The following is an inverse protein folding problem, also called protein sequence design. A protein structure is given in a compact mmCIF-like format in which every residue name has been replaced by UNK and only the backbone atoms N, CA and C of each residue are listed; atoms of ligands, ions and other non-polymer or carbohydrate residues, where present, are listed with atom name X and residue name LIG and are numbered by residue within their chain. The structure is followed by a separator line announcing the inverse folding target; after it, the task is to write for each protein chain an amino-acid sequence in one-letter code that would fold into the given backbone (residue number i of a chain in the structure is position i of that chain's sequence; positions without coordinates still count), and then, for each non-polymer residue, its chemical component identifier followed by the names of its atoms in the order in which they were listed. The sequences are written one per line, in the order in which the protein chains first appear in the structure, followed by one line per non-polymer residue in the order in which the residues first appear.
data_IF_175366320318
#
_entry.id   IF_175366320318
#
_cell.length_a   1.000
_cell.length_b   1.000
_cell.length_c   1.000
_cell.angle_alpha   90.00
_cell.angle_beta   90.00
_cell.angle_gamma   90.00
#
_symmetry.space_group_name_H-M   'P 1'
#
loop_
_entity.id
_entity.type
_entity.pdbx_description
1 polymer ?
#
# COMPACT_ATOMS: atom_id res chain seq x y z
N UNK A 1 64.13 -23.65 -23.44
CA UNK A 1 62.95 -24.58 -22.73
C UNK A 1 62.49 -24.22 -21.66
N UNK A 2 62.29 -22.42 -21.11
CA UNK A 2 62.12 -22.11 -19.91
C UNK A 2 60.26 -21.18 -20.29
N UNK A 3 60.42 -20.84 -21.04
CA UNK A 3 59.07 -19.64 -21.52
C UNK A 3 57.83 -20.87 -21.41
N UNK A 4 57.86 -21.85 -22.37
CA UNK A 4 56.71 -23.11 -21.87
C UNK A 4 55.82 -23.08 -20.93
N UNK A 5 56.42 -23.34 -19.72
CA UNK A 5 56.21 -23.77 -18.26
C UNK A 5 55.43 -22.10 -17.97
N UNK A 6 55.83 -21.15 -18.10
CA UNK A 6 55.38 -19.81 -17.46
C UNK A 6 53.95 -20.11 -18.22
N UNK A 7 53.88 -19.89 -19.44
CA UNK A 7 52.17 -19.85 -20.14
C UNK A 7 51.60 -20.86 -20.01
N UNK A 8 52.23 -21.90 -19.73
CA UNK A 8 51.02 -22.86 -19.29
C UNK A 8 50.02 -22.83 -17.58
N UNK A 9 51.31 -22.23 -17.27
CA UNK A 9 50.60 -21.41 -15.69
C UNK A 9 49.82 -20.27 -15.53
N UNK A 10 50.15 -19.56 -16.20
CA UNK A 10 49.35 -18.54 -16.44
C UNK A 10 47.70 -18.66 -17.20
N UNK A 11 47.81 -19.49 -17.99
CA UNK A 11 46.84 -20.38 -18.75
C UNK A 11 45.51 -20.87 -17.23
N UNK A 12 46.24 -22.30 -16.71
CA UNK A 12 45.68 -22.68 -15.60
C UNK A 12 45.31 -21.35 -14.64
N UNK A 13 46.01 -20.30 -14.27
CA UNK A 13 45.88 -19.34 -13.40
C UNK A 13 44.29 -18.82 -13.60
N UNK A 14 44.36 -18.48 -15.29
CA UNK A 14 43.12 -17.90 -15.85
C UNK A 14 42.04 -18.56 -15.81
N UNK A 15 41.93 -20.08 -16.32
CA UNK A 15 41.09 -21.16 -16.08
C UNK A 15 40.26 -21.16 -14.70
N UNK A 16 41.17 -21.06 -13.82
CA UNK A 16 40.50 -21.44 -12.50
C UNK A 16 39.62 -19.67 -11.93
N UNK A 17 39.96 -18.56 -12.29
CA UNK A 17 39.44 -17.38 -12.26
C UNK A 17 37.75 -17.51 -13.21
N UNK A 18 38.27 -18.45 -14.08
CA UNK A 18 36.68 -18.39 -15.35
C UNK A 18 35.67 -19.34 -14.29
N UNK A 19 36.61 -20.55 -13.64
CA UNK A 19 35.76 -21.21 -12.96
C UNK A 19 34.34 -21.28 -11.53
N UNK A 20 34.97 -19.96 -11.02
CA UNK A 20 34.09 -19.55 -9.64
C UNK A 20 33.30 -18.35 -9.98
N UNK A 21 32.13 -17.95 -10.30
CA UNK A 21 31.27 -16.98 -10.74
C UNK A 21 30.49 -17.78 -11.19
N UNK A 22 29.72 -18.77 -11.00
CA UNK A 22 28.18 -18.96 -11.14
C UNK A 22 27.46 -17.82 -10.58
N UNK A 23 26.73 -17.21 -12.08
CA UNK A 23 25.43 -15.83 -11.38
C UNK A 23 24.56 -16.59 -10.52
N UNK A 24 24.21 -15.83 -9.26
CA UNK A 24 23.50 -16.04 -8.42
C UNK A 24 22.13 -16.36 -8.89
N UNK A 25 21.40 -17.10 -9.08
CA UNK A 25 19.77 -17.00 -9.42
C UNK A 25 19.08 -16.79 -8.30
N UNK A 26 17.60 -15.85 -8.26
CA UNK A 26 16.77 -15.27 -7.09
C UNK A 26 15.33 -15.87 -7.39
N UNK A 27 14.62 -15.90 -6.96
CA UNK A 27 13.49 -15.58 -6.80
C UNK A 27 13.05 -14.72 -6.19
N UNK A 28 12.16 -13.89 -7.38
CA UNK A 28 11.66 -12.58 -7.06
C UNK A 28 9.64 -12.41 -7.06
N UNK A 29 9.70 -11.99 -5.26
CA UNK A 29 7.91 -11.50 -5.47
C UNK A 29 8.23 -9.80 -5.52
N UNK A 30 6.82 -9.31 -6.40
CA UNK A 30 6.97 -8.00 -5.94
C UNK A 30 5.60 -8.16 -5.20
N UNK A 31 5.52 -7.16 -4.06
CA UNK A 31 4.61 -6.54 -3.29
C UNK A 31 4.23 -5.34 -3.10
N UNK A 32 3.11 -4.86 -3.67
CA UNK A 32 2.38 -3.66 -3.95
C UNK A 32 1.65 -3.05 -3.31
N UNK A 33 0.87 -1.90 -3.11
CA UNK A 33 -0.09 -1.25 -1.98
C UNK A 33 -0.72 -0.10 -3.23
N UNK A 34 -1.84 -0.09 -3.42
CA UNK A 34 -2.65 0.39 -4.37
C UNK A 34 -4.13 1.39 -3.85
N UNK A 35 -4.31 2.54 -3.73
CA UNK A 35 -5.38 3.21 -3.12
C UNK A 35 -6.31 3.18 -4.50
N UNK A 36 -7.83 2.23 -4.73
CA UNK A 36 -8.26 2.55 -5.63
C UNK A 36 -9.09 3.46 -6.06
N UNK A 37 -9.32 4.67 -5.79
CA UNK A 37 -10.23 5.54 -5.33
C UNK A 37 -11.73 5.33 -5.75
N UNK A 38 -11.95 5.29 -4.57
CA UNK A 38 -13.88 4.78 -4.47
C UNK A 38 -14.19 4.23 -5.26
N UNK A 39 -14.00 2.67 -5.21
CA UNK A 39 -13.90 1.73 -5.74
C UNK A 39 -15.76 1.30 -5.28
N UNK A 40 -16.44 1.78 -5.65
CA UNK A 40 -17.93 1.22 -5.70
C UNK A 40 -18.43 0.80 -7.07
N UNK A 41 -19.24 -0.16 -6.64
CA UNK A 41 -20.40 -0.90 -7.42
C UNK A 41 -21.09 0.39 -7.87
N UNK A 42 -22.57 0.17 -8.50
CA UNK A 42 -23.79 0.84 -8.63
C UNK A 42 -24.60 0.42 -7.97
N UNK A 43 -24.66 -0.17 -6.81
CA UNK A 43 -26.02 -0.54 -6.24
C UNK A 43 -25.90 -0.08 -5.20
N UNK A 44 -27.15 0.67 -4.56
CA UNK A 44 -27.32 1.45 -3.37
C UNK A 44 -27.63 0.58 -2.40
N UNK A 45 -26.98 0.76 -1.45
CA UNK A 45 -26.58 0.02 -0.13
C UNK A 45 -26.53 0.51 1.11
N UNK A 46 -26.49 0.48 2.21
CA UNK A 46 -26.86 1.79 3.23
C UNK A 46 -25.73 2.15 3.61
N UNK A 47 -24.59 2.13 3.20
CA UNK A 47 -23.43 3.26 3.35
C UNK A 47 -23.59 4.46 2.34
N UNK A 48 -23.09 5.61 2.89
CA UNK A 48 -23.12 6.80 2.57
C UNK A 48 -22.10 7.02 1.37
N UNK A 49 -22.48 6.70 0.01
CA UNK A 49 -22.23 6.49 -1.11
C UNK A 49 -22.82 7.05 -2.71
N UNK A 50 -23.92 8.09 -2.06
CA UNK A 50 -25.23 8.21 -3.45
C UNK A 50 -24.86 9.10 -4.23
N UNK A 51 -23.42 9.37 -4.50
CA UNK A 51 -22.56 10.23 -5.54
C UNK A 51 -22.20 9.75 -6.33
N UNK A 52 -21.97 8.02 -6.29
CA UNK A 52 -21.65 6.84 -7.05
C UNK A 52 -22.65 6.02 -7.34
N UNK A 53 -24.05 6.72 -7.53
CA UNK A 53 -24.81 6.25 -8.11
C UNK A 53 -25.34 6.65 -8.99
N UNK A 54 -25.94 5.62 -10.41
CA UNK A 54 -26.13 5.76 -11.27
C UNK A 54 -27.32 7.64 -11.71
N UNK A 55 -27.54 7.89 -10.74
CA UNK A 55 -28.37 9.44 -11.07
C UNK A 55 -27.50 10.30 -9.69
N UNK A 56 -26.67 9.61 -9.08
CA UNK A 56 -25.80 10.52 -8.05
C UNK A 56 -24.93 11.51 -8.94
N UNK A 57 -24.18 12.56 -8.07
CA UNK A 57 -23.53 13.80 -8.84
C UNK A 57 -22.23 13.13 -9.65
N UNK A 58 -21.50 11.78 -9.69
CA UNK A 58 -20.49 11.45 -10.38
C UNK A 58 -21.00 10.78 -11.54
N UNK A 59 -22.66 10.64 -11.44
CA UNK A 59 -23.35 9.79 -13.00
C UNK A 59 -22.44 8.58 -13.05
N UNK A 60 -22.58 7.26 -12.18
CA UNK A 60 -21.82 6.50 -11.41
C UNK A 60 -22.86 5.45 -12.48
N UNK A 61 -22.34 4.88 -14.06
CA UNK A 61 -22.97 3.96 -14.91
C UNK A 61 -21.79 2.82 -14.70
N UNK A 62 -23.06 1.22 -15.01
CA UNK A 62 -22.05 0.28 -15.01
C UNK A 62 -21.24 0.49 -16.45
N UNK A 63 -21.29 1.62 -17.29
CA UNK A 63 -20.21 1.44 -17.83
C UNK A 63 -18.94 2.28 -17.99
N UNK A 64 -19.61 3.28 -16.45
CA UNK A 64 -18.11 4.06 -15.97
C UNK A 64 -17.88 2.87 -15.05
N UNK A 65 -18.09 2.03 -13.93
CA UNK A 65 -17.76 0.94 -13.55
C UNK A 65 -16.82 -0.19 -13.76
N UNK A 66 -17.46 -0.60 -15.17
CA UNK A 66 -16.35 -1.69 -15.98
C UNK A 66 -15.28 -0.89 -16.41
N UNK A 67 -15.32 0.27 -16.53
CA UNK A 67 -14.11 1.03 -17.09
C UNK A 67 -12.78 1.11 -16.05
N UNK A 68 -13.27 1.76 -15.24
CA UNK A 68 -12.74 1.18 -14.00
C UNK A 68 -12.34 0.26 -12.80
N UNK A 69 -12.74 -1.16 -13.21
CA UNK A 69 -12.52 -2.30 -13.21
C UNK A 69 -11.68 -2.53 -14.11
N UNK A 70 -11.43 -2.18 -15.37
CA UNK A 70 -10.23 -2.30 -16.82
C UNK A 70 -8.49 -1.49 -16.20
N UNK A 71 -9.36 -0.53 -15.88
CA UNK A 71 -8.05 0.61 -15.52
C UNK A 71 -7.45 0.07 -14.40
N UNK A 72 -7.67 -0.15 -13.54
CA UNK A 72 -7.55 -1.05 -11.87
C UNK A 72 -6.76 -2.09 -12.55
N UNK A 73 -7.13 -3.39 -13.16
CA UNK A 73 -6.81 -4.62 -13.49
C UNK A 73 -5.53 -3.88 -14.77
N UNK A 74 -5.35 -3.07 -14.82
CA UNK A 74 -4.33 -2.78 -16.28
C UNK A 74 -3.40 -2.44 -15.61
N UNK A 75 -3.26 -1.86 -14.32
CA UNK A 75 -2.34 -1.14 -12.98
C UNK A 75 -1.34 -2.45 -12.72
N UNK A 76 -2.67 -3.01 -11.64
CA UNK A 76 -2.45 -4.45 -11.10
C UNK A 76 -1.08 -5.21 -12.12
N UNK A 77 -1.85 -5.28 -13.29
CA UNK A 77 -1.12 -6.17 -14.18
C UNK A 77 0.70 -5.58 -14.44
N UNK A 78 0.80 -4.45 -14.00
CA UNK A 78 2.12 -4.06 -14.97
C UNK A 78 2.86 -3.69 -13.64
N UNK A 79 2.50 -3.17 -12.28
CA UNK A 79 3.01 -2.78 -11.16
C UNK A 79 4.34 -3.81 -10.91
N UNK A 80 5.15 -2.90 -11.07
CA UNK A 80 6.40 -3.70 -10.47
C UNK A 80 6.52 -5.19 -11.24
N UNK A 81 6.75 -4.80 -12.77
CA UNK A 81 7.40 -6.02 -13.68
C UNK A 81 8.52 -5.64 -14.24
N UNK A 82 9.38 -4.41 -13.93
CA UNK A 82 10.53 -4.21 -14.14
C UNK A 82 11.15 -5.40 -14.02
N UNK A 83 11.79 -5.47 -12.51
CA UNK A 83 12.17 -6.82 -12.16
C UNK A 83 11.44 -8.11 -11.90
N UNK A 84 10.51 -8.19 -12.57
CA UNK A 84 9.43 -9.46 -12.61
C UNK A 84 8.68 -9.52 -13.74
N UNK A 85 9.24 -9.41 -14.90
CA UNK A 85 8.72 -9.20 -16.45
C UNK A 85 7.34 -10.43 -17.02
N UNK A 86 7.87 -11.42 -16.30
CA UNK A 86 6.46 -12.45 -16.24
C UNK A 86 5.49 -12.05 -15.31
N UNK A 87 5.89 -11.83 -14.01
CA UNK A 87 4.60 -11.83 -13.21
C UNK A 87 4.33 -10.68 -12.52
N UNK A 88 2.96 -9.94 -12.13
CA UNK A 88 2.44 -9.28 -11.42
C UNK A 88 2.51 -9.17 -9.64
N UNK A 89 2.37 -8.67 -9.11
CA UNK A 89 2.76 -8.33 -7.82
C UNK A 89 1.94 -9.67 -7.49
N UNK A 90 3.04 -10.27 -6.39
CA UNK A 90 1.90 -11.48 -5.91
C UNK A 90 1.31 -11.37 -4.34
N UNK A 91 1.68 -10.38 -3.75
CA UNK A 91 0.64 -9.48 -2.77
C UNK A 91 0.06 -8.04 -3.12
N UNK A 92 -0.92 -7.92 -3.00
CA UNK A 92 -1.18 -6.25 -3.29
C UNK A 92 -1.92 -6.01 -2.10
N UNK A 93 -1.92 -4.74 -1.38
CA UNK A 93 -2.62 -4.36 -0.56
C UNK A 93 -3.74 -2.95 -1.30
N UNK A 94 -4.90 -3.14 -0.57
CA UNK A 94 -5.86 -2.28 -1.41
C UNK A 94 -7.13 -1.14 -0.62
N UNK A 95 -6.90 0.08 -0.70
CA UNK A 95 -7.89 0.67 -0.65
C UNK A 95 -8.86 1.69 -0.92
N UNK A 96 -10.14 2.37 -0.23
CA UNK A 96 -11.41 2.43 -0.60
C UNK A 96 -12.01 1.75 -1.92
N UNK A 97 -12.47 0.10 -1.19
CA UNK A 97 -12.76 -0.51 -1.55
C UNK A 97 -14.35 -0.91 -0.95
N UNK A 98 -14.92 -0.53 -1.58
CA UNK A 98 -16.38 -0.65 -1.40
C UNK A 98 -16.90 -1.49 -0.53
N UNK A 99 -16.73 -2.94 -1.39
CA UNK A 99 -17.12 -4.50 -0.74
C UNK A 99 -16.05 -5.37 -1.40
N UNK A 100 -16.62 -6.83 -1.03
CA UNK A 100 -15.99 -7.95 -1.40
C UNK A 100 -16.30 -7.73 -2.94
N UNK A 101 -17.49 -7.39 -3.51
CA UNK A 101 -18.04 -7.80 -4.89
C UNK A 101 -17.05 -6.76 -5.91
N UNK A 102 -16.58 -5.92 -5.71
CA UNK A 102 -15.85 -4.89 -6.33
C UNK A 102 -14.79 -5.89 -7.02
N UNK A 103 -14.24 -6.67 -5.48
CA UNK A 103 -12.97 -7.14 -5.85
C UNK A 103 -12.66 -8.63 -6.74
N UNK A 104 -14.06 -9.05 -6.20
CA UNK A 104 -14.40 -10.63 -7.01
C UNK A 104 -14.59 -10.27 -8.72
N UNK A 105 -15.34 -9.05 -9.02
CA UNK A 105 -15.38 -8.32 -10.71
C UNK A 105 -14.15 -8.00 -11.00
N UNK A 106 -12.67 -7.58 -10.39
CA UNK A 106 -11.42 -7.07 -10.65
C UNK A 106 -10.81 -8.27 -10.87
N UNK A 107 -11.00 -9.11 -9.72
CA UNK A 107 -9.91 -10.39 -9.91
C UNK A 107 -10.09 -11.33 -11.19
N UNK A 108 -11.62 -10.98 -11.74
CA UNK A 108 -12.24 -11.93 -12.87
C UNK A 108 -11.73 -10.68 -14.12
N UNK A 109 -11.50 -9.32 -13.86
CA UNK A 109 -10.91 -8.79 -15.66
C UNK A 109 -9.48 -10.31 -16.45
N UNK A 110 -9.88 -10.12 -17.80
CA UNK A 110 -9.03 -10.96 -18.24
C UNK A 110 -7.42 -10.34 -18.45
N UNK A 111 -7.56 -9.39 -18.10
CA UNK A 111 -5.57 -8.85 -18.05
C UNK A 111 -5.50 -9.87 -16.75
N UNK A 112 -5.80 -9.86 -15.57
CA UNK A 112 -5.39 -10.47 -14.56
C UNK A 112 -5.65 -11.47 -14.14
N UNK A 113 -6.94 -12.16 -14.48
CA UNK A 113 -7.84 -13.46 -14.25
C UNK A 113 -6.52 -14.69 -14.19
N UNK A 114 -5.86 -14.61 -15.06
CA UNK A 114 -4.77 -15.95 -15.03
C UNK A 114 -3.80 -15.63 -14.02
N UNK A 115 -3.75 -14.63 -13.00
CA UNK A 115 -3.17 -14.82 -12.09
C UNK A 115 -3.56 -15.16 -10.86
N UNK A 116 -4.97 -15.51 -10.71
CA UNK A 116 -5.77 -16.52 -9.53
C UNK A 116 -5.61 -15.93 -8.23
N UNK A 117 -5.54 -14.32 -8.56
CA UNK A 117 -5.48 -14.01 -6.86
C UNK A 117 -7.03 -13.92 -6.23
N UNK A 118 -6.43 -14.43 -5.11
CA UNK A 118 -7.58 -14.47 -3.40
C UNK A 118 -7.91 -13.38 -3.14
N UNK A 119 -8.53 -13.02 -2.57
CA UNK A 119 -9.56 -12.01 -1.52
C UNK A 119 -9.52 -12.15 -0.13
N UNK A 120 -8.60 -12.02 0.72
CA UNK A 120 -8.86 -11.06 2.09
C UNK A 120 -9.58 -9.66 2.18
N UNK A 121 -10.92 -9.96 3.20
CA UNK A 121 -11.59 -8.37 3.14
C UNK A 121 -12.19 -8.58 3.84
N UNK A 122 -12.89 -7.67 4.74
CA UNK A 122 -14.06 -7.03 5.96
C UNK A 122 -14.44 -6.10 5.80
N UNK A 123 -15.89 -5.62 5.95
CA UNK A 123 -16.09 -4.88 6.11
C UNK A 123 -15.97 -3.87 6.97
N UNK A 124 -15.79 -2.73 7.47
CA UNK A 124 -14.97 -1.50 7.78
C UNK A 124 -15.81 -0.62 9.00
N UNK A 125 -15.69 -0.36 9.88
CA UNK A 125 -16.99 0.32 10.80
C UNK A 125 -17.07 2.05 9.90
N UNK A 126 -16.73 2.14 8.72
CA UNK A 126 -16.38 3.58 7.58
C UNK A 126 -17.97 3.75 7.73
N UNK A 127 -18.13 4.92 7.91
CA UNK A 127 -19.58 5.04 7.12
C UNK A 127 -19.69 5.73 5.62
N UNK A 128 -18.88 6.08 4.74
CA UNK A 128 -18.96 5.68 3.51
C UNK A 128 -18.94 3.97 2.88
N UNK A 129 -18.09 3.23 3.95
CA UNK A 129 -18.26 1.86 3.52
C UNK A 129 -16.53 1.91 2.52
N UNK A 130 -15.77 2.28 2.71
CA UNK A 130 -14.61 2.05 2.21
C UNK A 130 -13.62 0.92 2.64
N UNK A 131 -13.23 0.59 2.40
CA UNK A 131 -12.33 -0.79 3.28
C UNK A 131 -11.06 -0.92 2.68
N UNK A 132 -10.03 -1.95 3.37
CA UNK A 132 -8.60 -2.28 2.73
C UNK A 132 -9.24 -3.69 2.50
N UNK A 133 -7.83 -4.08 1.70
CA UNK A 133 -8.20 -5.52 1.35
C UNK A 133 -6.79 -6.22 1.38
N UNK A 134 -6.32 -7.35 0.95
CA UNK A 134 -5.54 -7.79 0.65
C UNK A 134 -5.61 -8.61 -0.50
N UNK A 135 -4.85 -8.91 -1.84
CA UNK A 135 -5.72 -9.66 -2.89
C UNK A 135 -3.76 -10.20 -3.07
N UNK A 136 -3.92 -12.09 -3.10
CA UNK A 136 -2.67 -12.67 -2.99
C UNK A 136 -3.00 -13.72 -4.13
N UNK A 137 -1.54 -14.00 -4.98
CA UNK A 137 -1.44 -14.91 -6.11
C UNK A 137 -1.63 -16.48 -5.15
N UNK A 138 -2.64 -16.95 -5.55
CA UNK A 138 -2.64 -18.42 -4.56
C UNK A 138 -1.81 -19.17 -5.08
N UNK A 139 -1.04 -19.49 -6.15
CA UNK A 139 0.18 -20.10 -5.92
C UNK A 139 1.42 -20.26 -5.40
N UNK A 140 1.28 -18.88 -4.97
CA UNK A 140 2.66 -18.59 -3.83
C UNK A 140 2.45 -18.07 -2.54
N UNK A 141 1.30 -17.61 -2.20
CA UNK A 141 1.17 -17.22 -1.13
C UNK A 141 -0.60 -17.74 -0.54
N UNK A 142 -0.15 -18.25 0.78
CA UNK A 142 -1.39 -19.31 1.56
C UNK A 142 -1.33 -18.24 2.34
N UNK A 143 -2.68 -18.01 2.63
CA UNK A 143 -3.01 -17.83 3.98
C UNK A 143 -3.07 -18.20 5.33
N UNK A 144 -2.70 -18.63 6.67
CA UNK A 144 -2.97 -19.26 7.52
C UNK A 144 -3.74 -18.55 8.66
N UNK A 145 -3.70 -17.03 8.49
CA UNK A 145 -4.67 -16.41 9.49
C UNK A 145 -4.89 -15.15 8.80
N UNK A 146 -5.95 -14.90 9.29
CA UNK A 146 -6.31 -13.60 9.39
C UNK A 146 -7.13 -12.37 9.75
N UNK A 147 -7.20 -11.55 10.44
CA UNK A 147 -7.71 -10.76 11.54
C UNK A 147 -8.02 -9.05 10.72
N UNK A 148 -9.26 -8.41 11.35
CA UNK A 148 -9.68 -7.37 10.98
C UNK A 148 -9.68 -6.44 12.68
N UNK A 149 -8.69 -6.09 12.87
CA UNK A 149 -8.07 -5.16 13.95
C UNK A 149 -8.77 -3.61 14.49
N UNK A 150 -9.23 -3.62 15.18
CA UNK A 150 -10.37 -2.03 15.48
C UNK A 150 -9.61 -1.22 15.85
N UNK A 151 -9.89 -0.06 15.29
CA UNK A 151 -9.22 0.96 16.05
C UNK A 151 -10.03 1.86 16.78
N UNK A 152 -10.05 2.43 17.83
CA UNK A 152 -10.65 3.03 18.56
C UNK A 152 -9.94 4.36 19.02
N UNK A 153 -10.67 5.37 18.39
CA UNK A 153 -10.72 6.65 18.29
C UNK A 153 -12.01 7.58 18.67
N UNK A 154 -11.53 8.87 19.56
CA UNK A 154 -12.41 9.35 19.82
C UNK A 154 -12.66 11.44 20.08
N UNK A 155 -13.46 12.08 19.32
CA UNK A 155 -13.52 13.23 19.30
C UNK A 155 -12.98 13.99 20.38
N UNK A 156 -12.39 15.48 20.83
CA UNK A 156 -12.52 16.00 22.05
C UNK A 156 -13.69 16.88 21.83
N UNK A 157 -14.80 17.37 23.31
CA UNK A 157 -15.66 18.08 22.78
C UNK A 157 -15.81 19.19 22.31
N UNK A 158 -14.45 20.53 22.76
CA UNK A 158 -14.25 21.50 21.75
C UNK A 158 -13.92 21.90 20.60
N UNK A 159 -14.17 20.83 19.75
CA UNK A 159 -14.08 20.64 18.28
C UNK A 159 -15.51 21.10 17.38
N UNK A 160 -16.58 20.87 18.06
CA UNK A 160 -17.41 20.71 17.37
C UNK A 160 -18.56 21.80 17.66
N UNK A 161 -18.41 22.54 18.58
CA UNK A 161 -18.67 24.02 18.91
C UNK A 161 -17.76 25.16 17.81
N UNK A 162 -16.56 24.39 17.29
CA UNK A 162 -16.02 25.65 16.24
C UNK A 162 -16.22 25.14 14.73
N UNK A 163 -16.77 24.10 14.45
CA UNK A 163 -17.41 23.74 13.13
C UNK A 163 -18.55 24.32 12.54
N UNK A 164 -19.49 24.38 13.96
CA UNK A 164 -20.28 25.45 13.98
C UNK A 164 -20.58 26.57 12.91
N UNK A 165 -19.55 27.06 13.58
CA UNK A 165 -19.06 28.76 13.16
C UNK A 165 -18.15 28.58 11.90
N UNK A 166 -17.52 27.35 11.42
CA UNK A 166 -16.80 27.85 10.06
C UNK A 166 -17.59 27.36 9.02
N UNK A 167 -18.79 26.39 9.17
CA UNK A 167 -19.54 25.83 7.91
C UNK A 167 -20.21 26.96 7.06
N UNK A 168 -19.76 28.15 7.46
CA UNK A 168 -20.97 28.90 6.45
C UNK A 168 -19.87 29.69 5.67
N UNK A 169 -18.85 29.02 5.13
CA UNK A 169 -17.98 29.95 4.43
C UNK A 169 -16.51 29.14 4.45
N UNK A 170 -16.68 28.28 2.94
CA UNK A 170 -15.55 27.26 2.15
C UNK A 170 -15.79 26.38 2.40
N UNK A 171 -15.67 25.66 1.03
CA UNK A 171 -15.61 24.16 0.50
C UNK A 171 -16.98 23.74 -0.05
N UNK A 172 -17.38 23.54 -0.89
CA UNK A 172 -18.34 22.04 -1.00
C UNK A 172 -17.38 21.00 -1.16
N UNK A 173 -17.49 19.95 0.06
CA UNK A 173 -18.00 18.40 0.57
C UNK A 173 -18.46 18.25 1.25
N UNK A 174 -19.56 17.60 0.55
CA UNK A 174 -20.51 17.10 1.71
C UNK A 174 -20.00 15.61 2.59
N UNK A 175 -20.46 16.07 3.72
CA UNK A 175 -20.44 15.64 4.92
C UNK A 175 -21.51 16.18 5.92
N UNK A 176 -22.76 15.94 6.12
CA UNK A 176 -23.86 16.19 6.74
C UNK A 176 -23.87 15.64 7.61
N UNK A 177 -23.65 16.32 9.34
CA UNK A 177 -23.28 15.51 10.90
C UNK A 177 -24.84 14.96 11.28
N UNK A 178 -24.71 13.84 10.81
CA UNK A 178 -25.39 12.71 11.74
C UNK A 178 -26.00 13.16 12.90
N UNK A 179 -27.25 13.00 13.82
CA UNK A 179 -27.74 13.57 15.21
C UNK A 179 -26.49 13.03 16.35
N UNK A 180 -26.46 13.97 17.40
CA UNK A 180 -25.41 13.19 18.30
C UNK A 180 -26.20 12.39 18.94
N UNK A 181 -24.96 11.01 18.77
CA UNK A 181 -25.04 9.74 19.66
C UNK A 181 -24.14 10.51 20.97
N UNK A 182 -24.44 9.66 22.25
CA UNK A 182 -23.81 9.90 23.20
C UNK A 182 -22.02 9.50 23.24
N UNK A 183 -22.06 8.77 21.96
CA UNK A 183 -20.87 7.98 21.64
C UNK A 183 -20.07 9.17 20.94
N UNK A 184 -18.94 9.70 21.43
CA UNK A 184 -17.60 10.29 20.84
C UNK A 184 -16.92 9.58 19.87
N UNK A 185 -17.01 8.34 20.01
CA UNK A 185 -16.11 7.68 18.66
C UNK A 185 -16.70 8.00 17.63
N UNK A 186 -15.05 8.30 16.53
CA UNK A 186 -15.11 8.62 15.48
C UNK A 186 -14.75 7.08 14.74
N UNK A 187 -15.77 6.88 13.93
CA UNK A 187 -15.70 5.76 13.28
C UNK A 187 -14.50 5.59 11.58
N UNK A 188 -14.16 4.66 11.51
CA UNK A 188 -13.21 4.91 10.26
C UNK A 188 -12.45 3.33 10.34
N UNK A 189 -11.39 2.90 9.54
CA UNK A 189 -11.16 2.32 8.84
C UNK A 189 -10.22 1.57 9.84
N UNK A 190 -10.28 0.19 9.84
CA UNK A 190 -9.54 -0.75 11.24
C UNK A 190 -8.41 -1.10 10.08
N UNK A 191 -7.80 -1.82 11.27
CA UNK A 191 -6.32 -2.61 10.32
C UNK A 191 -6.52 -3.97 10.32
N UNK A 192 -6.06 -4.60 8.50
CA UNK A 192 -5.98 -5.80 8.34
C UNK A 192 -5.11 -6.65 8.69
N UNK A 193 -4.69 -7.83 9.14
CA UNK A 193 -3.80 -8.57 9.38
C UNK A 193 -3.81 -9.86 8.78
N UNK A 194 -3.16 -9.91 8.36
CA UNK A 194 -3.06 -11.62 7.09
C UNK A 194 -1.61 -12.40 7.20
N UNK A 195 -1.64 -13.45 8.13
CA UNK A 195 -0.44 -14.23 8.31
C UNK A 195 -0.82 -15.18 7.19
N UNK A 196 0.39 -15.67 6.22
CA UNK A 196 0.61 -16.60 5.37
C UNK A 196 1.63 -16.98 4.69
N UNK A 197 1.91 -17.89 4.21
CA UNK A 197 3.38 -18.65 3.49
C UNK A 197 3.57 -17.79 2.13
N UNK A 198 4.73 -17.51 2.13
CA UNK A 198 4.95 -17.15 0.59
C UNK A 198 5.69 -18.27 0.12
N UNK A 199 5.62 -18.84 -0.37
CA UNK A 199 6.89 -20.25 -1.09
C UNK A 199 7.27 -20.82 0.05
N UNK A 200 6.52 -20.97 0.70
CA UNK A 200 6.80 -21.64 2.42
C UNK A 200 7.36 -20.81 3.42
N UNK A 201 7.60 -19.69 3.01
CA UNK A 201 8.59 -19.06 4.27
C UNK A 201 7.12 -17.98 4.80
N UNK A 202 6.79 -18.00 6.00
CA UNK A 202 5.60 -17.25 6.82
C UNK A 202 6.37 -15.29 6.71
N UNK A 203 5.37 -15.30 6.27
CA UNK A 203 5.26 -13.65 5.95
C UNK A 203 4.02 -13.01 6.99
N UNK A 204 4.01 -11.59 7.55
CA UNK A 204 2.71 -11.35 8.29
C UNK A 204 2.48 -9.66 7.10
N UNK A 205 1.62 -9.47 7.07
CA UNK A 205 0.84 -8.13 6.27
C UNK A 205 0.01 -7.23 6.70
N UNK A 206 0.22 -6.24 6.88
CA UNK A 206 -0.72 -5.02 7.62
C UNK A 206 -0.92 -4.00 6.62
N UNK A 207 -2.21 -4.00 6.60
CA UNK A 207 -2.88 -3.22 5.41
C UNK A 207 -3.68 -2.15 6.35
N UNK A 208 -3.37 -0.86 5.78
CA UNK A 208 -3.74 0.59 6.72
C UNK A 208 -4.27 1.15 5.28
N UNK A 209 -5.16 2.15 5.85
CA UNK A 209 -6.29 2.85 5.47
C UNK A 209 -6.55 4.33 6.47
N UNK A 210 -5.03 4.55 6.82
CA UNK A 210 -5.62 5.73 8.27
C UNK A 210 -6.52 7.14 7.93
N UNK A 211 -7.22 7.58 8.88
CA UNK A 211 -8.26 8.76 8.61
C UNK A 211 -7.50 9.83 7.94
N UNK A 212 -8.52 10.50 7.57
CA UNK A 212 -7.76 11.10 6.41
C UNK A 212 -6.99 12.65 7.23
N UNK A 213 -6.68 13.93 6.66
CA UNK A 213 -6.47 14.76 6.69
C UNK A 213 -8.04 15.90 6.99
N UNK A 214 -8.73 15.33 7.14
CA UNK A 214 -10.33 16.25 7.34
C UNK A 214 -9.90 17.12 8.37
N UNK A 215 -10.60 18.53 8.27
CA UNK A 215 -10.51 19.74 9.08
C UNK A 215 -9.20 20.29 9.25
N UNK A 216 -8.30 19.64 8.62
CA UNK A 216 -6.42 20.02 8.84
C UNK A 216 -5.65 19.11 9.12
N UNK A 217 -4.49 19.06 8.60
CA UNK A 217 -3.44 18.21 9.33
C UNK A 217 -3.44 18.08 10.35
N UNK A 218 -3.17 19.15 11.13
CA UNK A 218 -3.08 19.60 12.64
C UNK A 218 -4.04 18.62 13.22
N UNK A 219 -5.34 19.13 13.10
CA UNK A 219 -6.78 18.70 13.82
C UNK A 219 -6.30 17.15 13.84
N UNK A 220 -6.17 16.77 12.80
CA UNK A 220 -6.70 15.27 12.73
C UNK A 220 -5.61 13.92 12.77
N UNK A 221 -3.86 15.18 13.16
CA UNK A 221 -2.80 14.55 13.45
C UNK A 221 -2.88 13.46 14.81
N UNK A 222 -3.57 13.50 15.79
CA UNK A 222 -4.28 12.74 16.86
C UNK A 222 -4.89 11.15 16.22
N UNK A 223 -5.34 11.13 15.71
CA UNK A 223 -6.21 10.29 15.24
C UNK A 223 -5.16 9.37 14.60
N UNK A 224 -4.22 10.16 13.26
CA UNK A 224 -3.01 9.25 12.52
C UNK A 224 -1.91 8.46 13.42
N UNK A 225 -1.83 9.29 14.28
CA UNK A 225 -1.10 8.96 15.95
C UNK A 225 -1.69 7.83 16.35
N UNK A 226 -2.66 7.63 16.71
CA UNK A 226 -3.10 6.63 17.28
C UNK A 226 -3.62 5.73 16.44
N UNK A 227 -3.92 5.49 14.97
CA UNK A 227 -3.82 4.29 14.37
C UNK A 227 -2.07 3.56 14.17
N UNK A 228 -1.09 4.57 14.15
CA UNK A 228 0.20 4.23 13.98
C UNK A 228 0.39 3.27 15.44
N UNK A 229 0.32 3.78 16.34
CA UNK A 229 0.51 3.12 18.02
C UNK A 229 -0.02 2.01 17.58
N UNK A 230 -1.65 1.42 17.15
CA UNK A 230 -2.27 0.42 17.06
C UNK A 230 -1.26 -0.71 16.31
N UNK A 231 -0.82 0.00 14.89
CA UNK A 231 -0.04 -0.73 14.24
C UNK A 231 1.42 -1.03 14.83
N UNK A 232 1.78 -0.39 15.29
CA UNK A 232 2.84 -0.99 15.92
C UNK A 232 3.24 -1.60 17.52
N UNK A 233 1.53 -1.48 17.64
CA UNK A 233 1.30 -2.48 18.94
C UNK A 233 1.43 -4.09 18.08
N UNK A 234 0.73 -3.96 17.00
CA UNK A 234 0.67 -5.42 16.26
C UNK A 234 2.01 -6.08 15.78
N UNK A 235 2.57 -5.03 15.52
CA UNK A 235 4.45 -5.36 15.53
C UNK A 235 5.27 -5.92 15.91
N UNK A 236 5.12 -5.46 17.91
CA UNK A 236 5.33 -6.00 18.67
C UNK A 236 5.35 -7.30 19.20
N UNK A 237 3.51 -7.27 19.29
CA UNK A 237 2.95 -8.33 19.38
C UNK A 237 3.53 -9.81 18.34
N UNK A 238 3.72 -9.75 17.26
CA UNK A 238 4.06 -10.75 16.07
C UNK A 238 5.50 -11.21 16.55
N UNK A 239 6.51 -9.64 16.68
CA UNK A 239 7.89 -9.67 17.22
C UNK A 239 8.06 -10.18 18.48
N UNK A 240 7.49 -10.46 19.55
CA UNK A 240 7.05 -11.16 20.55
C UNK A 240 7.06 -12.73 20.47
N UNK A 241 6.08 -13.01 19.86
CA UNK A 241 6.21 -14.26 19.60
C UNK A 241 7.22 -15.14 18.37
N UNK A 242 7.29 -14.57 17.60
CA UNK A 242 8.64 -15.00 17.06
C UNK A 242 9.89 -13.63 16.72
N UNK A 243 11.09 -13.42 17.12
CA UNK A 243 12.00 -12.45 17.02
C UNK A 243 12.45 -12.62 15.54
N UNK A 244 12.02 -13.36 14.67
CA UNK A 244 12.42 -13.26 13.15
C UNK A 244 11.05 -13.05 12.22
N UNK A 245 10.12 -12.40 13.13
CA UNK A 245 8.73 -12.33 12.11
C UNK A 245 8.86 -10.95 11.34
N UNK A 246 8.69 -11.37 9.96
CA UNK A 246 9.22 -10.60 8.50
C UNK A 246 7.53 -10.25 8.65
N UNK A 247 7.31 -9.03 9.12
CA UNK A 247 6.18 -7.90 8.91
C UNK A 247 6.42 -6.92 7.89
N UNK A 248 5.27 -6.78 7.03
CA UNK A 248 5.22 -5.74 6.26
C UNK A 248 3.96 -4.93 6.43
N UNK A 249 4.03 -3.94 6.56
CA UNK A 249 3.15 -2.57 7.07
C UNK A 249 2.77 -1.89 5.66
N UNK A 250 1.56 -1.71 5.26
CA UNK A 250 1.24 -0.79 3.89
C UNK A 250 -0.15 -0.57 3.79
N UNK A 251 0.05 1.06 3.31
CA UNK A 251 -0.78 1.15 3.22
C UNK A 251 -1.03 3.22 2.78
N UNK A 252 -2.35 3.29 2.83
CA UNK A 252 -2.35 4.93 1.92
C UNK A 252 -2.58 5.63 4.02
N UNK A 253 -1.53 6.12 4.05
CA UNK A 253 -1.19 6.22 5.67
C UNK A 253 -1.94 7.73 5.79
N UNK A 254 -2.28 8.37 4.90
CA UNK A 254 -2.64 10.12 5.19
C UNK A 254 -1.18 10.84 5.95
N UNK A 255 -0.03 10.36 5.85
CA UNK A 255 0.93 10.82 6.23
C UNK A 255 2.13 10.42 5.32
N UNK A 256 3.26 11.59 5.78
CA UNK A 256 4.48 11.36 4.62
C UNK A 256 5.18 10.82 5.63
N UNK A 257 6.15 10.37 5.26
CA UNK A 257 7.42 9.68 6.14
C UNK A 257 8.24 10.16 6.96
N UNK A 258 8.32 11.78 7.62
CA UNK A 258 8.27 12.85 8.47
C UNK A 258 7.35 13.13 8.97
N UNK A 259 6.28 12.73 9.10
CA UNK A 259 5.08 12.52 10.11
C UNK A 259 5.04 12.31 11.37
N UNK A 260 4.57 12.58 12.53
CA UNK A 260 5.03 11.80 13.95
C UNK A 260 4.80 10.47 13.91
N UNK A 261 3.30 10.00 13.30
CA UNK A 261 2.44 8.45 12.82
C UNK A 261 3.59 7.84 12.72
N UNK A 262 4.04 8.01 11.62
CA UNK A 262 5.10 7.45 10.66
C UNK A 262 6.79 7.29 11.69
N UNK A 263 7.43 8.64 11.84
CA UNK A 263 8.79 8.45 12.27
C UNK A 263 8.84 8.42 13.76
N UNK A 264 7.56 8.74 14.62
CA UNK A 264 7.80 8.25 16.46
C UNK A 264 6.70 7.15 16.66
N UNK A 265 5.66 7.33 16.42
CA UNK A 265 4.60 6.43 16.67
C UNK A 265 5.65 4.97 16.27
N UNK A 266 4.99 4.60 14.84
CA UNK A 266 5.85 3.24 14.22
C UNK A 266 7.59 3.05 14.52
N UNK A 267 7.93 4.14 14.64
CA UNK A 267 9.28 4.54 14.51
C UNK A 267 10.14 4.19 13.41
N UNK A 268 9.83 4.60 12.36
CA UNK A 268 10.33 4.43 10.93
C UNK A 268 11.91 4.82 11.12
N UNK A 269 12.39 4.18 10.29
CA UNK A 269 14.32 4.45 10.32
C UNK A 269 14.63 4.47 8.65
N UNK A 270 15.11 5.27 7.91
CA UNK A 270 15.58 5.48 6.46
C UNK A 270 16.99 4.64 6.15
N UNK A 271 17.57 4.15 7.35
CA UNK A 271 18.96 3.88 6.68
C UNK A 271 18.81 2.24 8.04
N UNK A 272 18.88 1.14 7.05
CA UNK A 272 19.55 -0.04 7.35
C UNK A 272 20.57 -0.36 8.57
N UNK A 273 21.41 0.28 8.57
CA UNK A 273 22.25 0.39 9.89
C UNK A 273 21.98 1.17 11.47
N UNK A 274 20.77 1.59 11.42
CA UNK A 274 19.82 1.93 12.34
C UNK A 274 18.54 1.24 12.75
N UNK A 275 19.03 -0.03 12.23
CA UNK A 275 17.72 -1.39 12.73
C UNK A 275 19.03 -2.17 13.52
N UNK A 276 18.29 -1.92 15.02
CA UNK A 276 19.45 -2.65 16.16
C UNK A 276 18.60 -4.12 16.37
N UNK A 277 17.04 -3.95 16.54
CA UNK A 277 16.20 -4.43 17.04
C UNK A 277 15.33 -5.79 15.69
N UNK A 278 14.61 -6.85 16.11
CA UNK A 278 14.19 -7.43 15.61
C UNK A 278 13.10 -6.69 15.17
N UNK A 279 12.39 -5.51 15.89
CA UNK A 279 11.06 -4.88 15.68
C UNK A 279 11.12 -3.29 15.14
N UNK A 280 12.50 -3.23 14.96
CA UNK A 280 13.16 -1.94 14.11
C UNK A 280 12.30 -1.99 12.90
N UNK A 281 11.47 -1.37 12.78
CA UNK A 281 10.96 -0.72 11.05
C UNK A 281 11.70 0.10 10.28
N UNK A 282 12.33 -0.20 9.22
CA UNK A 282 12.60 0.22 8.13
C UNK A 282 11.66 1.19 7.04
N UNK A 283 11.80 1.87 6.60
CA UNK A 283 10.94 2.45 5.39
C UNK A 283 11.47 3.49 4.52
N UNK A 284 12.18 2.53 2.88
CA UNK A 284 12.75 2.89 1.84
C UNK A 284 11.69 3.85 1.48
N UNK A 285 10.62 5.10 1.77
CA UNK A 285 9.81 5.95 0.94
C UNK A 285 10.42 7.33 1.54
N UNK A 286 11.43 7.13 2.84
CA UNK A 286 11.77 8.36 3.12
C UNK A 286 12.59 8.96 2.81
N UNK A 287 13.54 8.29 1.72
CA UNK A 287 14.41 8.60 0.82
C UNK A 287 13.65 8.76 -0.36
N UNK A 288 12.82 8.55 -0.70
CA UNK A 288 11.98 9.05 -2.19
C UNK A 288 11.45 10.41 -1.67
N UNK A 289 11.21 10.97 -0.60
CA UNK A 289 10.61 11.70 -0.25
C UNK A 289 11.47 13.08 0.00
N UNK A 290 12.79 12.50 0.20
CA UNK A 290 13.99 13.92 0.40
C UNK A 290 13.97 13.64 -1.24
N UNK A 291 13.91 13.32 -1.99
CA UNK A 291 13.96 13.13 -3.25
C UNK A 291 13.23 13.85 -4.62
N UNK A 292 12.10 14.23 -3.66
CA UNK A 292 11.22 14.86 -4.23
C UNK A 292 10.30 14.34 -5.03
N UNK A 293 9.92 12.76 -5.49
CA UNK A 293 8.92 11.92 -5.27
C UNK A 293 7.63 12.00 -4.24
N UNK A 294 6.66 11.65 -4.87
CA UNK A 294 4.56 12.02 -4.55
C UNK A 294 4.15 10.79 -4.76
N UNK A 295 3.48 9.79 -4.00
CA UNK A 295 2.51 9.55 -4.20
C UNK A 295 1.34 9.90 -4.66
N UNK A 296 0.82 11.30 -4.45
CA UNK A 296 -0.48 12.68 -4.35
C UNK A 296 -0.06 13.46 -4.69
N UNK A 297 -0.87 14.41 -4.67
CA UNK A 297 -0.72 16.06 -5.29
C UNK A 297 -1.72 16.59 -4.14
N UNK A 298 -1.59 17.85 -3.12
CA UNK A 298 -2.42 18.53 -2.62
C UNK A 298 -2.62 19.49 -2.51
N UNK A 299 -3.17 20.76 -3.08
CA UNK A 299 -2.90 21.87 -2.83
C UNK A 299 -1.23 22.43 -3.93
N UNK A 300 -1.24 21.90 -5.18
CA UNK A 300 0.13 21.80 -5.36
C UNK A 300 1.34 21.21 -4.51
N UNK A 301 1.00 20.64 -3.83
CA UNK A 301 2.19 20.21 -2.75
C UNK A 301 2.02 18.65 -3.29
N UNK A 302 3.40 17.81 -3.47
CA UNK A 302 3.48 16.58 -3.39
C UNK A 302 3.68 16.01 -2.50
N UNK A 303 3.42 14.96 -2.01
CA UNK A 303 3.63 13.77 -0.51
C UNK A 303 3.55 12.37 -0.99
N UNK A 304 4.04 11.91 -0.29
CA UNK A 304 3.59 10.17 -0.43
C UNK A 304 2.86 9.51 0.95
N UNK A 305 1.81 9.87 0.88
CA UNK A 305 0.88 8.62 1.68
C UNK A 305 0.98 7.32 1.94
N UNK A 306 0.93 7.11 0.50
CA UNK A 306 1.08 5.73 0.20
C UNK A 306 2.49 5.11 0.46
N UNK A 307 2.52 4.15 1.38
CA UNK A 307 4.04 3.51 1.94
C UNK A 307 4.35 2.50 2.18
N UNK A 308 5.29 1.25 2.00
CA UNK A 308 5.54 -0.13 2.20
C UNK A 308 6.89 0.03 3.44
N UNK A 309 6.43 -0.03 4.72
CA UNK A 309 7.61 -0.68 5.69
C UNK A 309 7.61 -2.01 5.57
N UNK A 310 8.47 -2.11 6.91
CA UNK A 310 8.64 -3.65 7.02
C UNK A 310 9.48 -3.83 8.12
N UNK A 311 9.81 -4.77 9.11
CA UNK A 311 10.95 -5.13 9.94
C UNK A 311 11.86 -5.32 9.77
N UNK A 312 12.85 -5.65 10.99
CA UNK A 312 14.69 -5.59 10.44
C UNK A 312 14.56 -7.11 9.91
N UNK A 313 14.33 -8.44 9.88
CA UNK A 313 14.48 -9.22 9.02
C UNK A 313 14.34 -9.62 8.18
N UNK A 314 13.02 -8.64 7.70
CA UNK A 314 12.96 -8.15 6.01
C UNK A 314 14.64 -7.17 5.23
N UNK A 315 14.90 -6.66 5.73
CA UNK A 315 15.81 -5.41 5.61
C UNK A 315 17.80 -6.12 5.74
N UNK A 316 17.71 -7.31 6.09
CA UNK A 316 18.99 -8.19 6.31
C UNK A 316 19.32 -8.28 5.13
N UNK A 317 21.09 -9.20 4.83
CA UNK A 317 21.78 -9.06 3.43
C UNK A 317 21.96 -10.15 3.26
N UNK A 318 21.37 -11.47 4.41
CA UNK A 318 21.46 -13.12 3.62
C UNK A 318 20.58 -13.21 3.31
N UNK A 319 20.20 -13.83 1.96
CA UNK A 319 19.35 -13.88 0.89
C UNK A 319 18.92 -15.34 0.58
N UNK A 320 19.27 -16.24 2.42
CA UNK A 320 18.93 -17.81 1.68
C UNK A 320 17.45 -17.60 2.15
N UNK A 321 16.65 -16.96 2.75
CA UNK A 321 15.23 -16.32 2.77
C UNK A 321 14.79 -14.97 2.28
N UNK A 322 13.80 -14.98 1.85
CA UNK A 322 12.82 -13.88 1.40
C UNK A 322 13.92 -12.45 2.06
N UNK A 323 14.38 -11.70 1.46
CA UNK A 323 14.60 -10.19 2.32
C UNK A 323 14.01 -8.53 1.05
N UNK A 324 14.24 -8.11 1.64
CA UNK A 324 13.93 -6.69 0.51
C UNK A 324 15.67 -5.93 -0.28
N UNK A 325 14.89 -5.95 -1.46
CA UNK A 325 15.86 -5.75 -2.17
C UNK A 325 15.82 -4.03 -2.75
N UNK A 326 14.69 -3.55 -3.42
CA UNK A 326 14.21 -2.35 -4.16
C UNK A 326 12.56 -2.02 -3.70
N UNK A 327 12.66 -0.91 -3.97
CA UNK A 327 11.05 -0.09 -3.32
C UNK A 327 11.05 0.72 -5.01
N UNK A 328 9.76 1.09 -4.98
CA UNK A 328 9.25 1.92 -6.18
C UNK A 328 7.45 2.66 -6.24
N UNK A 329 7.65 3.45 -6.75
CA UNK A 329 6.36 4.19 -7.08
C UNK A 329 5.86 4.28 -8.53
N UNK A 330 4.94 3.94 -9.11
CA UNK A 330 4.87 3.33 -10.24
C UNK A 330 3.76 4.40 -10.90
N UNK A 331 4.36 5.02 -11.74
CA UNK A 331 4.07 6.62 -12.38
C UNK A 331 4.00 6.88 -13.55
N UNK A 332 3.46 5.45 -14.54
CA UNK A 332 3.58 5.46 -15.62
C UNK A 332 2.94 6.52 -16.34
N UNK A 333 2.90 7.32 -17.81
CA UNK A 333 2.37 8.48 -18.10
C UNK A 333 1.43 8.16 -18.51
N UNK A 334 0.61 7.17 -18.65
CA UNK A 334 -1.23 7.06 -19.06
C UNK A 334 -1.70 7.08 -17.48
N UNK A 335 -0.70 7.08 -15.90
CA UNK A 335 -1.29 7.48 -15.22
C UNK A 335 -1.45 9.04 -14.70
N UNK A 336 -1.05 9.55 -15.81
CA UNK A 336 -0.59 11.51 -15.32
C UNK A 336 -1.52 11.90 -16.06
N UNK A 337 -2.41 12.91 -15.58
CA UNK A 337 -3.08 14.25 -15.90
C UNK A 337 -2.19 14.77 -16.92
N UNK A 338 -2.30 14.66 -18.22
CA UNK A 338 -1.56 15.63 -19.32
C UNK A 338 -1.47 16.82 -19.39
N UNK A 339 -2.89 17.43 -19.12
CA UNK A 339 -3.22 19.13 -19.62
C UNK A 339 -4.14 19.16 -18.47
N UNK A 340 -4.53 20.64 -18.97
CA UNK A 340 -5.11 21.38 -17.65
C UNK A 340 -4.64 22.23 -16.14
N UNK A 341 -5.16 22.77 -15.41
CA UNK A 341 -4.44 22.83 -14.42
C UNK A 341 -3.86 21.53 -13.15
N UNK A 342 -4.38 20.46 -13.43
CA UNK A 342 -4.03 19.43 -12.46
C UNK A 342 -3.19 18.61 -13.57
N UNK A 343 -2.19 19.04 -14.44
CA UNK A 343 -1.47 18.74 -15.22
C UNK A 343 0.07 18.07 -14.21
N UNK A 344 0.70 16.94 -14.59
CA UNK A 344 1.60 16.52 -13.30
C UNK A 344 1.05 15.49 -12.46
N UNK A 345 -0.62 15.44 -12.13
CA UNK A 345 -1.09 14.95 -11.07
C UNK A 345 -1.30 13.47 -11.50
N UNK A 346 -1.51 12.64 -10.70
CA UNK A 346 -2.22 11.35 -11.30
C UNK A 346 -3.58 11.51 -11.72
N UNK A 347 -3.81 10.54 -12.35
CA UNK A 347 -5.18 10.99 -13.75
C UNK A 347 -6.26 10.45 -12.95
N UNK A 348 -6.96 10.97 -12.13
CA UNK A 348 -8.08 10.50 -10.85
C UNK A 348 -9.05 10.47 -11.70
N UNK A 349 -10.71 9.96 -11.40
CA UNK A 349 -11.62 10.14 -11.40
C UNK A 349 -12.41 11.25 -11.79
N UNK A 350 -13.13 11.54 -13.08
CA UNK A 350 -13.80 12.75 -12.83
C UNK A 350 -14.95 12.61 -13.09
N UNK A 351 -16.01 13.51 -12.99
CA UNK A 351 -17.71 13.24 -13.90
C UNK A 351 -17.90 13.08 -15.14
N UNK A 352 -16.50 13.38 -16.02
CA UNK A 352 -17.09 13.09 -17.38
C UNK A 352 -15.75 12.07 -18.02
N UNK A 353 -15.02 11.15 -17.34
CA UNK A 353 -13.54 10.61 -17.39
C UNK A 353 -13.41 9.83 -16.52
N UNK A 354 -13.67 8.62 -17.27
CA UNK A 354 -12.98 7.61 -15.99
C UNK A 354 -11.52 7.41 -16.07
N UNK A 355 -10.88 7.57 -14.42
CA UNK A 355 -9.31 7.66 -14.61
C UNK A 355 -9.30 6.16 -14.22
N UNK A 356 -7.65 6.71 -13.49
CA UNK A 356 -7.26 5.58 -12.45
C UNK A 356 -7.75 5.81 -10.80
N UNK A 357 -6.43 6.59 -10.01
CA UNK A 357 -6.47 6.60 -8.95
C UNK A 357 -6.20 8.16 -8.65
N UNK A 358 -6.26 9.06 -7.82
CA UNK A 358 -5.99 10.40 -7.35
C UNK A 358 -4.41 10.00 -6.27
N UNK A 359 -4.57 8.64 -6.48
CA UNK A 359 -2.83 8.01 -5.80
C UNK A 359 -2.21 7.43 -7.29
N UNK A 360 -0.57 7.53 -7.06
CA UNK A 360 0.41 6.66 -8.15
C UNK A 360 0.67 5.04 -6.93
N UNK A 361 0.49 4.41 -7.61
CA UNK A 361 0.72 2.59 -6.71
C UNK A 361 2.27 2.57 -6.08
N UNK A 362 2.67 1.93 -4.84
CA UNK A 362 3.97 1.67 -4.37
C UNK A 362 4.02 0.52 -4.36
N UNK A 363 5.38 0.02 -4.56
CA UNK A 363 6.04 -1.30 -4.35
C UNK A 363 7.31 -1.55 -4.05
N UNK A 364 7.48 -2.65 -3.38
CA UNK A 364 8.56 -3.44 -3.01
C UNK A 364 9.13 -4.87 -4.24
N UNK A 365 10.41 -5.21 -3.91
CA UNK A 365 11.03 -6.29 -4.46
C UNK A 365 11.30 -6.89 -3.32
N UNK A 366 10.96 -8.54 -2.96
CA UNK A 366 11.48 -9.02 -2.24
C UNK A 366 12.04 -10.33 -2.75
N UNK A 367 13.03 -10.93 -2.66
CA UNK A 367 14.25 -11.87 -2.88
C UNK A 367 14.90 -12.64 -2.17
N UNK A 368 15.14 -14.13 -2.59
CA UNK A 368 15.90 -15.49 -2.16
C UNK A 368 16.50 -15.96 -2.92
N UNK A 369 17.74 -16.17 -2.43
CA UNK A 369 18.43 -17.10 -3.71
C UNK A 369 18.01 -17.98 -4.13
N UNK A 370 17.83 -18.89 -5.16
CA UNK A 370 17.46 -19.74 -5.78
C UNK A 370 18.83 -21.08 -4.91
N UNK A 371 17.97 -22.03 -4.48
CA UNK A 371 19.02 -23.41 -4.39
C UNK A 371 19.73 -24.00 -5.57
#
# INVERSE_FOLDING_TARGET
MRISRFIAVFIVLFAIQASVAQQKKFIVHTVAFYNLENLFDTINQSNNDEEWLPKGSQNWTGAKYKQKIKNMARVISEIGTSENPNNSPTLIGGAEIENRGVLEDLVKDPQIIRKDYGIVHFDSPDKRGIDVALLYQKKYFKPTSYKNIPLYIYSNATDKEKEKEKEDKDDEADDKPAAPTADKRVYTRDQLLVTGMLDGEEIHVIVNHWPSRSGGEKKSSPFREAAARLNRKIIDSLIQINPDAKVITMGDLNDGPYNKSVKVEIGAKLKRDQLKESRDVYNPFEQMQREGNATLFYRDAGDIFDQIMFTEPLARKDFSSFRYWKAGIYNKPYLITTTGQYKGYPLRHGANEVGYSDHFPVYIYLIKESK
#
